data_IF_578202180416
#
_entry.id   IF_578202180416
#
_cell.length_a   1.000
_cell.length_b   1.000
_cell.length_c   1.000
_cell.angle_alpha   90.00
_cell.angle_beta   90.00
_cell.angle_gamma   90.00
#
_symmetry.space_group_name_H-M   'P 1'
#
loop_
_entity.id
_entity.type
_entity.pdbx_description
1 polymer ?
#
# COMPACT_ATOMS: atom_id res chain seq x y z
N UNK A 1 -14.24 10.40 -31.36
CA UNK A 1 -14.51 10.49 -29.83
C UNK A 1 -16.00 10.56 -29.26
N UNK A 2 -16.49 9.45 -28.99
CA UNK A 2 -17.98 8.76 -28.39
C UNK A 2 -17.98 10.02 -26.67
N UNK A 3 -18.54 10.52 -26.49
CA UNK A 3 -18.54 11.63 -25.52
C UNK A 3 -18.40 10.77 -24.21
N UNK A 4 -19.56 9.65 -24.16
CA UNK A 4 -19.95 9.31 -22.94
C UNK A 4 -18.99 8.04 -22.54
N UNK A 5 -18.08 7.21 -23.13
CA UNK A 5 -17.24 5.98 -22.97
C UNK A 5 -16.08 6.36 -22.37
N UNK A 6 -16.03 6.02 -20.69
CA UNK A 6 -14.77 6.05 -20.35
C UNK A 6 -13.82 4.62 -20.43
N UNK A 7 -12.70 4.39 -21.46
CA UNK A 7 -12.16 3.29 -21.72
C UNK A 7 -11.73 2.68 -20.50
N UNK A 8 -12.23 1.27 -21.08
CA UNK A 8 -11.42 0.10 -19.56
C UNK A 8 -10.09 0.19 -19.26
N UNK A 9 -10.07 0.27 -17.92
CA UNK A 9 -9.38 0.27 -17.05
C UNK A 9 -8.29 -0.82 -18.06
N UNK A 10 -8.51 -1.64 -18.27
CA UNK A 10 -7.66 -2.97 -18.64
C UNK A 10 -7.11 -2.76 -20.19
N UNK A 11 -7.59 -1.59 -21.08
CA UNK A 11 -7.03 -1.35 -22.07
C UNK A 11 -6.17 0.24 -21.93
N UNK A 12 -6.39 0.97 -20.63
CA UNK A 12 -5.70 2.28 -20.50
C UNK A 12 -4.23 1.73 -19.57
N UNK A 13 -4.36 0.50 -19.12
CA UNK A 13 -3.26 -0.22 -17.76
C UNK A 13 -4.19 0.35 -16.77
N UNK A 14 -5.08 0.82 -16.38
CA UNK A 14 -5.81 1.19 -15.26
C UNK A 14 -4.74 2.07 -14.51
N UNK A 15 -4.95 2.17 -12.40
CA UNK A 15 -4.94 3.32 -11.75
C UNK A 15 -3.03 2.84 -12.09
N UNK A 16 -2.12 1.96 -12.29
CA UNK A 16 -1.00 2.06 -12.65
C UNK A 16 -0.36 3.10 -13.68
N UNK A 17 -1.39 3.58 -14.60
CA UNK A 17 -0.34 4.29 -16.37
C UNK A 17 -1.28 5.66 -15.76
N UNK A 18 -0.60 6.60 -16.49
CA UNK A 18 -1.24 7.96 -16.59
C UNK A 18 -0.87 8.32 -18.13
N UNK A 19 -1.50 9.15 -18.94
CA UNK A 19 -1.79 9.28 -20.67
C UNK A 19 -0.74 8.09 -21.20
N UNK A 20 -0.83 6.86 -20.76
CA UNK A 20 -0.50 6.13 -21.00
C UNK A 20 0.72 5.29 -21.11
N UNK A 21 1.45 6.27 -20.26
CA UNK A 21 2.99 6.27 -19.76
C UNK A 21 2.70 5.12 -18.11
N UNK A 22 3.93 4.47 -17.82
CA UNK A 22 3.87 3.71 -16.97
C UNK A 22 4.07 4.81 -15.65
N UNK A 23 3.49 4.95 -14.34
CA UNK A 23 3.49 5.84 -13.49
C UNK A 23 4.80 5.23 -12.71
N UNK A 24 5.91 5.32 -13.09
CA UNK A 24 6.92 4.80 -12.00
C UNK A 24 7.30 5.28 -10.66
N UNK A 25 6.66 6.64 -10.44
CA UNK A 25 6.89 7.46 -9.58
C UNK A 25 5.74 7.00 -8.31
N UNK A 26 4.46 6.80 -9.06
CA UNK A 26 3.47 6.50 -7.72
C UNK A 26 3.73 5.07 -7.52
N UNK A 27 4.21 3.90 -8.17
CA UNK A 27 4.56 2.93 -7.98
C UNK A 27 5.51 2.88 -6.25
N UNK A 28 6.79 3.41 -7.10
CA UNK A 28 7.89 3.97 -5.99
C UNK A 28 7.46 4.35 -4.82
N UNK A 29 6.86 5.48 -4.61
CA UNK A 29 6.49 6.40 -3.57
C UNK A 29 5.11 5.17 -2.92
N UNK A 30 4.19 4.81 -3.26
CA UNK A 30 3.42 3.53 -2.65
C UNK A 30 4.28 2.48 -1.72
N UNK A 31 5.43 2.07 -2.39
CA UNK A 31 6.52 1.18 -1.94
C UNK A 31 7.32 1.32 -1.13
N UNK A 32 7.34 2.61 -0.67
CA UNK A 32 7.95 3.15 -0.21
C UNK A 32 6.78 3.36 1.97
N UNK A 33 5.50 3.45 1.12
CA UNK A 33 4.59 4.31 1.83
C UNK A 33 4.51 2.56 2.88
N UNK A 34 4.33 1.43 1.86
CA UNK A 34 4.14 0.07 2.39
C UNK A 34 5.11 -0.17 3.06
N UNK A 35 6.80 0.03 3.29
CA UNK A 35 7.10 0.24 3.81
C UNK A 35 7.72 1.00 5.13
N UNK A 36 7.33 1.34 4.83
CA UNK A 36 7.01 2.76 6.22
C UNK A 36 6.25 2.26 7.33
N UNK A 37 4.97 2.02 6.61
CA UNK A 37 4.05 1.24 7.52
C UNK A 37 4.18 0.24 8.29
N UNK A 38 4.77 -0.66 7.68
CA UNK A 38 5.09 -2.03 8.12
C UNK A 38 6.49 -1.78 9.41
N UNK A 39 7.55 -0.87 9.00
CA UNK A 39 8.02 -0.08 10.40
C UNK A 39 7.79 0.60 11.32
N UNK A 40 6.95 1.34 11.33
CA UNK A 40 5.98 1.58 12.13
C UNK A 40 5.69 0.46 12.92
N UNK A 41 4.20 -0.62 12.29
CA UNK A 41 4.23 -1.64 13.33
C UNK A 41 5.43 -2.56 13.80
N UNK A 42 6.50 -2.25 13.46
CA UNK A 42 7.23 -3.31 13.92
C UNK A 42 7.86 -2.83 15.12
N UNK A 43 7.84 -1.00 15.22
CA UNK A 43 8.21 -0.20 16.10
C UNK A 43 7.33 -0.42 17.42
N UNK A 44 6.03 -0.40 17.01
CA UNK A 44 4.96 -0.29 18.04
C UNK A 44 4.84 -1.49 18.77
N UNK A 45 4.95 -3.04 18.07
CA UNK A 45 5.35 -4.19 18.59
C UNK A 45 6.47 -4.64 19.24
N UNK A 46 7.79 -3.62 19.19
CA UNK A 46 8.98 -3.66 20.51
C UNK A 46 8.45 -3.14 21.42
N UNK A 47 7.82 -1.77 21.40
CA UNK A 47 7.37 -1.11 22.61
C UNK A 47 6.18 -1.63 23.40
N UNK A 48 5.23 -2.51 22.23
CA UNK A 48 4.41 -2.96 23.50
C UNK A 48 4.65 -4.30 24.46
N UNK A 49 5.48 -4.89 23.53
CA UNK A 49 6.32 -6.34 24.14
C UNK A 49 7.33 -6.48 23.92
N UNK A 50 8.34 -5.73 25.12
CA UNK A 50 9.96 -5.32 25.34
C UNK A 50 10.37 -7.16 25.81
N UNK A 51 9.37 -7.89 26.62
CA UNK A 51 10.08 -9.18 27.13
C UNK A 51 9.40 -10.26 26.48
N UNK A 52 8.70 -9.92 25.65
CA UNK A 52 8.14 -11.65 24.41
C UNK A 52 8.23 -11.43 23.43
N UNK A 53 9.34 -11.89 22.67
CA UNK A 53 9.47 -12.43 21.50
C UNK A 53 9.02 -13.18 20.73
N UNK A 54 7.95 -13.57 21.49
CA UNK A 54 7.20 -14.56 20.49
C UNK A 54 5.92 -13.98 19.83
N UNK A 55 5.70 -12.79 20.81
CA UNK A 55 4.08 -11.72 20.77
C UNK A 55 4.50 -10.37 20.10
N UNK A 56 5.65 -10.36 20.40
CA UNK A 56 5.80 -9.41 19.23
C UNK A 56 6.20 -9.33 17.83
N UNK A 57 6.84 -10.50 17.62
CA UNK A 57 6.79 -11.47 16.31
C UNK A 57 5.78 -11.71 15.97
N UNK A 58 4.56 -11.79 16.23
CA UNK A 58 3.31 -12.18 15.63
C UNK A 58 2.39 -10.83 15.65
N UNK A 59 2.73 -9.54 16.26
CA UNK A 59 2.07 -8.37 16.46
C UNK A 59 2.87 -7.37 15.44
N UNK A 60 3.75 -7.88 14.91
CA UNK A 60 4.65 -6.72 14.12
C UNK A 60 4.06 -7.23 12.71
N UNK A 61 3.45 -8.66 12.36
CA UNK A 61 3.19 -8.92 11.68
C UNK A 61 1.36 -8.22 10.92
N UNK A 62 1.31 -7.85 10.03
CA UNK A 62 -0.01 -7.53 8.88
C UNK A 62 -0.31 -8.35 8.19
N UNK A 63 -1.76 -8.46 7.66
CA UNK A 63 -2.40 -8.87 6.72
C UNK A 63 -2.12 -7.92 5.42
N UNK A 64 -1.72 -8.24 3.95
CA UNK A 64 -2.28 -7.59 3.01
C UNK A 64 -3.42 -6.72 2.82
N UNK A 65 -4.51 -7.54 2.91
CA UNK A 65 -5.67 -6.94 3.02
C UNK A 65 -6.35 -5.68 4.03
N UNK A 66 -5.32 -5.80 4.87
CA UNK A 66 -5.51 -4.50 6.28
C UNK A 66 -4.36 -3.62 5.83
N UNK A 67 -3.53 -3.62 5.04
CA UNK A 67 -2.91 -2.91 4.51
C UNK A 67 -2.88 -2.30 3.26
N UNK A 68 -3.76 -2.95 2.48
CA UNK A 68 -4.56 -2.23 1.62
C UNK A 68 -5.66 -1.45 1.77
N UNK A 69 -6.28 -1.96 3.23
CA UNK A 69 -7.28 -0.91 3.31
C UNK A 69 -7.06 0.34 4.57
N UNK A 70 -5.65 0.11 4.61
CA UNK A 70 -5.03 1.48 5.42
C UNK A 70 -4.58 2.69 3.92
N UNK A 71 -3.86 2.04 3.25
CA UNK A 71 -3.62 2.56 2.17
C UNK A 71 -4.68 3.24 1.17
N UNK A 72 -5.72 2.80 1.12
CA UNK A 72 -6.98 3.19 0.39
C UNK A 72 -7.83 4.24 1.26
N UNK A 73 -7.62 3.91 2.54
CA UNK A 73 -8.17 5.19 3.97
C UNK A 73 -7.30 6.57 3.47
N UNK A 74 -5.74 6.25 2.84
CA UNK A 74 -4.93 7.98 2.96
C UNK A 74 -5.22 8.65 2.10
N UNK A 75 -6.01 7.62 0.96
CA UNK A 75 -6.50 8.32 -0.50
C UNK A 75 -5.76 8.33 -1.50
N UNK A 76 -4.67 7.15 -1.38
CA UNK A 76 -3.52 6.34 -2.61
C UNK A 76 -4.60 5.48 -3.02
#
# INVERSE_FOLDING_TARGET
MLYELTPDSSITGGSWYADQEFETEFVRILNEQCACLLDERLEESIEKFPNDPFLRRTSSLMSSSKLASIINQMGI
#
